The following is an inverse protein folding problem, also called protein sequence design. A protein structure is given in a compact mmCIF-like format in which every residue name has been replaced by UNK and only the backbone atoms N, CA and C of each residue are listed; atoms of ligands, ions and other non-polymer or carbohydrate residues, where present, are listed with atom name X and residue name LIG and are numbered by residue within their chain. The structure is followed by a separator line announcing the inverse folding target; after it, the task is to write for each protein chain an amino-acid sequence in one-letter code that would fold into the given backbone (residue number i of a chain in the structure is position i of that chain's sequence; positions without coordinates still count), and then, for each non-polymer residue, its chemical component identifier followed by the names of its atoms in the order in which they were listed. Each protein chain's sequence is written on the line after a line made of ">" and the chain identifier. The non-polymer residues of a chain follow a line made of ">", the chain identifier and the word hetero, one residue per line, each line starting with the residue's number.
data_IF_752137484643
#
_entry.id   IF_752137484643
#
_cell.length_a   1.000
_cell.length_b   1.000
_cell.length_c   1.000
_cell.angle_alpha   90.00
_cell.angle_beta   90.00
_cell.angle_gamma   90.00
#
_symmetry.space_group_name_H-M   'P 1'
#
loop_
_entity.id
_entity.type
_entity.pdbx_description
1 polymer ?
#
# COMPACT_ATOMS: atom_id res chain seq x y z
N UNK A 1 10.99 28.40 -24.93
CA UNK A 1 12.01 27.89 -24.31
C UNK A 1 11.87 26.78 -23.09
N UNK A 2 12.63 25.49 -23.22
CA UNK A 2 12.00 25.08 -22.53
C UNK A 2 13.09 24.94 -21.13
N UNK A 3 13.12 25.38 -19.78
CA UNK A 3 13.94 25.46 -18.73
C UNK A 3 14.21 24.09 -18.14
N UNK A 4 15.74 23.95 -17.56
CA UNK A 4 16.10 23.11 -16.61
C UNK A 4 14.59 21.93 -16.71
N UNK A 5 14.44 22.51 -15.64
CA UNK A 5 13.10 22.17 -14.48
C UNK A 5 12.15 20.91 -15.56
N UNK A 6 11.72 21.70 -16.66
CA UNK A 6 10.51 21.03 -17.56
C UNK A 6 11.54 20.13 -18.58
N UNK A 7 12.73 19.84 -18.63
CA UNK A 7 13.32 18.91 -18.97
C UNK A 7 13.31 17.85 -17.62
N UNK A 8 13.55 17.95 -16.77
CA UNK A 8 13.49 16.79 -15.34
C UNK A 8 12.33 16.50 -14.79
N UNK A 9 11.40 17.51 -15.07
CA UNK A 9 9.28 16.36 -14.78
C UNK A 9 9.48 15.78 -15.73
N UNK A 10 9.92 16.00 -17.19
CA UNK A 10 9.43 14.96 -18.08
C UNK A 10 10.36 13.59 -18.14
N UNK A 11 11.59 13.52 -17.22
CA UNK A 11 11.92 12.18 -16.66
C UNK A 11 11.23 11.65 -15.87
N UNK A 12 10.71 12.42 -14.91
CA UNK A 12 9.84 12.19 -13.37
C UNK A 12 8.28 11.24 -14.34
N UNK A 13 7.75 12.61 -14.79
CA UNK A 13 6.75 11.41 -15.67
C UNK A 13 6.72 10.52 -16.62
N UNK A 14 7.81 9.93 -17.26
CA UNK A 14 7.96 9.10 -17.78
C UNK A 14 7.91 7.90 -17.40
N UNK A 15 7.98 7.30 -15.63
CA UNK A 15 7.33 6.47 -14.85
C UNK A 15 6.40 7.14 -13.99
N UNK A 16 5.99 7.66 -14.08
CA UNK A 16 4.71 8.06 -13.15
C UNK A 16 3.53 7.63 -13.80
N UNK A 17 3.04 6.35 -13.48
CA UNK A 17 1.80 5.54 -13.89
C UNK A 17 0.86 5.77 -13.14
N UNK A 18 -0.12 5.98 -13.30
CA UNK A 18 -1.62 5.82 -12.73
C UNK A 18 -3.02 4.66 -12.73
N UNK A 19 -3.61 4.22 -12.15
CA UNK A 19 -4.33 3.36 -11.74
C UNK A 19 -5.40 4.41 -12.63
N UNK A 20 -6.58 4.02 -13.25
CA UNK A 20 -8.44 4.54 -14.10
C UNK A 20 -8.45 4.77 -12.67
N UNK A 21 -9.39 6.01 -12.71
CA UNK A 21 -10.58 6.09 -11.55
C UNK A 21 -11.51 5.47 -11.46
N UNK A 22 -12.54 5.49 -10.48
CA UNK A 22 -13.80 5.15 -10.01
C UNK A 22 -13.73 3.53 -10.58
N UNK A 23 -12.48 2.82 -10.24
CA UNK A 23 -12.59 1.28 -9.95
C UNK A 23 -11.66 0.98 -9.02
N UNK A 24 -12.24 -0.41 -8.35
CA UNK A 24 -11.60 -0.66 -7.10
C UNK A 24 -10.64 -0.96 -7.52
N UNK A 25 -9.35 -0.63 -6.08
CA UNK A 25 -8.04 -1.04 -6.22
C UNK A 25 -7.72 -1.86 -4.94
N UNK A 26 -6.85 -2.38 -5.49
CA UNK A 26 -6.06 -3.52 -4.55
C UNK A 26 -4.82 -3.90 -4.27
N UNK A 27 -4.43 -3.51 -2.97
CA UNK A 27 -3.25 -2.96 -2.51
C UNK A 27 -2.41 -4.15 -1.50
N UNK A 28 -1.30 -5.12 -2.24
CA UNK A 28 -0.76 -5.89 -1.74
C UNK A 28 0.52 -5.68 -0.97
N UNK A 29 0.86 -5.72 0.65
CA UNK A 29 2.33 -5.34 0.91
C UNK A 29 2.66 -6.73 1.52
N UNK A 30 4.43 -7.36 1.02
CA UNK A 30 4.43 -8.69 1.42
C UNK A 30 5.99 -8.64 2.34
N UNK A 31 6.02 -9.01 3.25
CA UNK A 31 7.64 -9.15 4.24
C UNK A 31 8.70 -9.59 2.95
N UNK A 32 9.70 -9.08 2.97
CA UNK A 32 10.34 -8.96 2.32
C UNK A 32 11.61 -10.20 3.15
N UNK A 33 12.15 -11.23 2.80
CA UNK A 33 12.73 -11.74 3.57
C UNK A 33 12.10 -12.44 5.39
N UNK A 34 10.69 -12.69 4.99
CA UNK A 34 10.05 -12.75 6.51
C UNK A 34 10.42 -14.00 7.45
N UNK A 35 10.70 -15.24 6.48
CA UNK A 35 10.81 -16.63 6.70
C UNK A 35 12.28 -16.14 7.54
N UNK A 36 13.40 -15.53 7.66
CA UNK A 36 14.79 -15.48 8.32
C UNK A 36 14.39 -14.43 9.39
N UNK A 37 13.34 -13.33 9.17
CA UNK A 37 13.68 -12.28 10.31
C UNK A 37 12.60 -13.49 11.37
N UNK A 38 11.89 -14.19 10.89
CA UNK A 38 10.86 -15.06 12.31
C UNK A 38 11.87 -15.79 12.33
N UNK A 39 12.95 -16.20 11.71
CA UNK A 39 13.87 -17.17 12.61
C UNK A 39 14.42 -16.79 13.67
N UNK A 40 14.94 -15.36 12.98
CA UNK A 40 16.09 -14.15 14.05
C UNK A 40 15.15 -13.92 15.42
N UNK A 41 13.81 -13.75 15.39
CA UNK A 41 13.43 -13.56 16.37
C UNK A 41 13.34 -14.92 17.42
N UNK A 42 13.13 -15.89 16.95
CA UNK A 42 12.80 -16.84 17.52
C UNK A 42 11.23 -17.31 17.63
N UNK A 43 10.84 -17.17 16.93
CA UNK A 43 9.07 -17.02 16.75
C UNK A 43 8.95 -18.31 17.13
N UNK A 44 7.10 -17.95 17.53
CA UNK A 44 6.94 -19.56 18.17
C UNK A 44 6.03 -19.63 16.34
N UNK A 45 6.35 -21.38 16.69
CA UNK A 45 5.98 -22.98 15.27
C UNK A 45 4.67 -23.14 15.68
N UNK A 46 3.85 -23.61 15.00
CA UNK A 46 3.54 -23.25 13.66
C UNK A 46 3.21 -21.98 13.53
N UNK A 47 2.38 -21.11 14.63
CA UNK A 47 1.79 -19.96 14.68
C UNK A 47 2.22 -19.23 16.32
N UNK A 48 2.80 -17.89 15.85
CA UNK A 48 3.35 -16.62 16.73
C UNK A 48 1.75 -16.01 16.83
N UNK A 49 1.28 -16.01 17.63
CA UNK A 49 0.11 -15.13 18.29
C UNK A 49 0.73 -13.27 18.57
N UNK A 50 1.79 -13.18 19.18
CA UNK A 50 2.08 -11.98 19.01
C UNK A 50 2.44 -11.09 17.82
N UNK A 51 3.12 -11.92 16.86
CA UNK A 51 3.28 -11.25 15.72
C UNK A 51 2.12 -11.36 14.92
N UNK A 52 0.86 -12.37 15.12
CA UNK A 52 -0.45 -12.17 14.17
C UNK A 52 -1.08 -10.76 14.74
N UNK A 53 -1.13 -10.80 15.88
CA UNK A 53 -1.80 -9.43 16.38
C UNK A 53 -1.14 -8.44 15.99
N UNK A 54 0.64 -8.06 16.20
CA UNK A 54 1.48 -7.46 15.29
C UNK A 54 0.84 -6.92 14.24
N UNK A 55 1.03 -7.86 13.23
CA UNK A 55 0.27 -7.83 11.74
C UNK A 55 -0.91 -7.31 11.61
N UNK A 56 -2.06 -7.71 12.75
CA UNK A 56 -3.09 -6.93 12.25
C UNK A 56 -3.47 -5.97 13.11
N UNK A 57 -2.34 -5.00 13.75
CA UNK A 57 -2.55 -3.33 14.64
C UNK A 57 -1.64 -2.62 13.73
N UNK A 58 -0.32 -3.13 12.70
CA UNK A 58 -0.03 -2.75 11.45
C UNK A 58 -1.06 -2.13 10.69
N UNK A 59 -1.49 -3.49 10.12
CA UNK A 59 -2.69 -3.41 8.98
C UNK A 59 -3.95 -2.43 9.64
N UNK A 60 -4.15 -2.41 10.97
CA UNK A 60 -5.11 -2.06 11.22
C UNK A 60 -5.13 0.20 10.93
N UNK A 61 -4.01 0.45 11.05
CA UNK A 61 -3.01 1.76 11.34
C UNK A 61 -2.91 1.98 10.33
N UNK A 62 -2.24 1.31 9.31
CA UNK A 62 -2.03 1.33 7.86
C UNK A 62 -3.69 2.09 7.13
N UNK A 63 -4.73 0.54 7.57
CA UNK A 63 -5.87 1.35 6.98
C UNK A 63 -6.88 2.72 7.21
N UNK A 64 -7.01 3.13 8.40
CA UNK A 64 -7.51 3.94 8.80
C UNK A 64 -6.22 5.66 8.50
N UNK A 65 -5.20 5.21 7.92
CA UNK A 65 -4.60 6.53 7.01
C UNK A 65 -4.60 6.24 6.09
N UNK A 66 -5.34 4.98 4.64
CA UNK A 66 -5.88 5.43 3.54
C UNK A 66 -6.93 5.35 3.22
N UNK A 67 -7.18 6.60 2.06
CA UNK A 67 -8.50 7.40 2.13
C UNK A 67 -9.39 6.55 0.75
N UNK A 68 -10.27 6.01 1.46
CA UNK A 68 -11.35 5.03 0.73
C UNK A 68 -11.20 3.71 0.42
N UNK A 69 -10.42 3.22 2.41
CA UNK A 69 -9.68 1.74 2.26
C UNK A 69 -11.25 1.53 3.02
N UNK A 70 -11.94 0.57 2.19
CA UNK A 70 -13.16 -0.20 2.52
C UNK A 70 -12.78 -1.83 3.39
N UNK A 71 -11.86 -2.45 3.18
CA UNK A 71 -11.05 -3.62 4.21
C UNK A 71 -10.22 -4.08 3.73
N UNK A 72 -9.33 -4.17 4.89
CA UNK A 72 -8.01 -4.58 5.30
C UNK A 72 -7.95 -5.55 5.74
N UNK A 73 -7.12 -6.98 5.04
CA UNK A 73 -6.56 -8.19 5.27
C UNK A 73 -5.70 -8.82 5.68
N UNK A 74 -5.01 -9.74 6.55
CA UNK A 74 -3.90 -9.77 6.99
C UNK A 74 -3.42 -11.24 7.15
N UNK A 75 -2.59 -12.17 5.92
CA UNK A 75 -2.11 -13.73 6.32
C UNK A 75 -1.03 -13.47 6.55
N UNK A 76 -0.19 -14.52 7.35
CA UNK A 76 1.13 -14.37 7.58
C UNK A 76 2.41 -12.99 7.78
N UNK A 77 2.79 -12.85 6.67
CA UNK A 77 3.53 -11.79 6.31
C UNK A 77 3.03 -10.47 4.94
N UNK A 78 1.73 -11.28 4.65
CA UNK A 78 1.40 -10.41 3.52
C UNK A 78 0.16 -9.74 4.10
N UNK A 79 -0.36 -8.05 3.53
CA UNK A 79 -1.43 -7.14 4.23
C UNK A 79 -1.87 -7.15 2.86
N UNK A 80 -3.47 -7.08 2.98
CA UNK A 80 -3.85 -6.56 1.38
C UNK A 80 -5.18 -5.65 2.08
N UNK A 81 -5.23 -4.42 0.83
CA UNK A 81 -6.16 -3.50 1.36
C UNK A 81 -6.95 -3.68 -0.14
N UNK A 82 -7.89 -2.92 0.20
CA UNK A 82 -9.19 -2.59 -0.74
C UNK A 82 -9.78 -1.30 -0.57
N UNK A 83 -9.68 -1.04 -1.99
CA UNK A 83 -9.79 0.61 -2.00
C UNK A 83 -11.17 1.12 -3.00
N UNK A 84 -11.72 1.98 -2.48
CA UNK A 84 -13.16 2.65 -3.20
C UNK A 84 -12.99 3.85 -3.87
N UNK A 85 -13.19 4.45 -4.82
CA UNK A 85 -12.84 5.91 -5.23
C UNK A 85 -14.05 6.37 -6.18
N UNK A 86 -15.18 5.33 -5.94
CA UNK A 86 -16.29 5.88 -6.95
C UNK A 86 -17.84 5.82 -5.45
N UNK A 87 -17.36 6.04 -4.28
CA UNK A 87 -18.42 5.79 -3.31
C UNK A 87 -19.78 7.43 -3.57
N UNK A 88 -19.21 8.73 -4.49
CA UNK A 88 -19.74 9.66 -4.94
C UNK A 88 -19.23 10.02 -6.26
N UNK A 89 -20.21 11.34 -6.24
CA UNK A 89 -19.48 11.86 -7.62
C UNK A 89 -18.48 13.02 -7.18
N UNK A 90 -18.26 13.30 -6.12
CA UNK A 90 -17.04 14.00 -5.38
C UNK A 90 -15.79 13.33 -5.18
N UNK A 91 -16.24 11.84 -5.33
CA UNK A 91 -14.42 11.19 -4.53
C UNK A 91 -13.36 11.36 -5.24
N UNK A 92 -12.63 11.71 -4.41
CA UNK A 92 -11.09 11.28 -5.42
C UNK A 92 -10.34 10.61 -4.91
N UNK A 93 -9.78 9.90 -6.16
CA UNK A 93 -8.48 8.68 -5.75
C UNK A 93 -7.27 9.13 -4.76
N UNK A 94 -6.95 7.95 -3.66
CA UNK A 94 -6.02 8.50 -3.08
C UNK A 94 -4.74 8.75 -3.91
N UNK A 95 -3.85 10.21 -3.10
CA UNK A 95 -2.86 9.96 -4.31
C UNK A 95 -2.88 10.57 -5.43
N UNK A 96 -4.60 10.26 -6.06
CA UNK A 96 -4.53 10.63 -7.92
C UNK A 96 -4.41 9.35 -8.58
N UNK A 97 -4.24 8.11 -7.66
CA UNK A 97 -3.77 6.55 -8.08
C UNK A 97 -2.84 7.03 -8.55
N UNK A 98 -1.86 7.56 -8.20
CA UNK A 98 -0.37 6.92 -8.43
C UNK A 98 0.22 6.23 -7.83
N UNK A 99 0.78 4.84 -8.57
CA UNK A 99 1.17 3.48 -8.56
C UNK A 99 2.02 3.96 -7.44
N UNK A 100 3.20 4.62 -7.88
CA UNK A 100 4.48 5.22 -7.11
C UNK A 100 4.22 5.24 -5.58
N UNK A 101 3.51 6.28 -5.33
CA UNK A 101 2.90 6.98 -4.14
C UNK A 101 2.46 5.64 -3.14
N UNK A 102 1.13 5.48 -3.86
CA UNK A 102 0.93 4.43 -3.00
C UNK A 102 1.06 3.36 -2.52
N UNK A 103 2.13 2.45 -3.44
CA UNK A 103 2.91 1.05 -2.70
C UNK A 103 3.83 1.62 -1.70
N UNK A 104 4.99 3.15 -2.12
CA UNK A 104 5.51 3.44 -1.78
C UNK A 104 5.16 4.13 0.00
N UNK A 105 4.03 4.38 0.08
CA UNK A 105 3.51 5.08 1.16
C UNK A 105 3.08 3.17 2.07
N UNK A 106 2.60 2.80 1.53
CA UNK A 106 1.90 1.61 2.39
C UNK A 106 2.77 0.60 2.70
N UNK A 107 4.12 0.32 2.08
CA UNK A 107 5.17 -0.13 2.38
C UNK A 107 5.90 -0.45 3.50
#
# INVERSE_FOLDING_TARGET
>A
MQNLGDRMKKYESSYETNIIGRVPVIIRADGKSFSKWTKSINAEKPFDNALSIAMSEAMRATASHIEGCMFGYTQSDEMTFVLRNDQSLESTPWFGNRIQKICSVVS
#
